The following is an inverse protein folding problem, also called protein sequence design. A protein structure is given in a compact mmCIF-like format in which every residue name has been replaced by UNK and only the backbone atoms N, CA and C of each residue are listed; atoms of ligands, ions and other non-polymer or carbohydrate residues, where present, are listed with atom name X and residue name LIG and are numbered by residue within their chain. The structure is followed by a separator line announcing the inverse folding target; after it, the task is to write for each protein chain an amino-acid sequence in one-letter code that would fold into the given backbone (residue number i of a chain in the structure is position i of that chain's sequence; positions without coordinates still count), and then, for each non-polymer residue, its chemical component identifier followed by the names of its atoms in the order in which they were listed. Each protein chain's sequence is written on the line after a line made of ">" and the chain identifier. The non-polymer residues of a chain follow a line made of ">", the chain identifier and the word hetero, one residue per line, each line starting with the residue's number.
data_IF_128547256272
#
_entry.id   IF_128547256272
#
_cell.length_a   1.000
_cell.length_b   1.000
_cell.length_c   1.000
_cell.angle_alpha   90.00
_cell.angle_beta   90.00
_cell.angle_gamma   90.00
#
_symmetry.space_group_name_H-M   'P 1'
#
loop_
_entity.id
_entity.type
_entity.pdbx_description
1 polymer ?
#
# COMPACT_ATOMS: atom_id res chain seq x y z
N UNK A 1 -28.23 -31.24 38.52
CA UNK A 1 -27.93 -32.42 38.88
C UNK A 1 -26.53 -32.78 38.20
N UNK A 2 -25.47 -33.11 39.10
CA UNK A 2 -24.68 -33.72 39.97
C UNK A 2 -24.19 -34.95 39.31
N UNK A 3 -23.40 -35.24 38.66
CA UNK A 3 -21.95 -35.29 39.63
C UNK A 3 -20.96 -35.98 39.28
N UNK A 4 -19.64 -36.27 38.97
CA UNK A 4 -18.45 -36.46 39.54
C UNK A 4 -18.22 -38.18 38.94
N UNK A 5 -17.06 -38.92 38.93
CA UNK A 5 -15.73 -38.74 39.51
C UNK A 5 -14.74 -39.12 38.66
N UNK A 6 -13.80 -39.13 38.74
CA UNK A 6 -12.46 -39.54 38.61
C UNK A 6 -12.14 -41.54 38.97
N UNK A 7 -11.35 -41.96 38.08
CA UNK A 7 -10.17 -42.94 38.96
C UNK A 7 -8.71 -43.44 38.54
N UNK A 8 -7.92 -42.63 38.54
CA UNK A 8 -6.53 -42.72 38.32
C UNK A 8 -5.94 -44.30 38.56
N UNK A 9 -4.63 -44.70 37.85
CA UNK A 9 -4.04 -46.07 37.92
C UNK A 9 -2.65 -45.83 37.97
N UNK A 10 -1.95 -46.39 38.52
CA UNK A 10 -0.36 -46.27 38.78
C UNK A 10 0.03 -46.88 38.05
N UNK A 11 1.48 -45.94 37.68
CA UNK A 11 2.50 -46.96 37.29
C UNK A 11 3.29 -47.93 37.75
N UNK A 12 3.09 -49.06 36.45
CA UNK A 12 4.83 -50.21 36.52
C UNK A 12 5.87 -50.10 35.56
N UNK A 13 7.08 -50.00 35.81
CA UNK A 13 8.16 -49.80 34.85
C UNK A 13 8.53 -51.47 34.81
N UNK A 14 9.16 -52.14 33.76
CA UNK A 14 9.67 -52.78 33.23
C UNK A 14 10.59 -52.60 32.30
N UNK A 15 12.22 -53.04 33.01
CA UNK A 15 13.57 -52.17 32.60
C UNK A 15 13.63 -53.35 31.14
N UNK A 16 14.34 -53.11 30.08
CA UNK A 16 14.38 -53.62 28.72
C UNK A 16 16.06 -53.17 28.74
N UNK A 17 17.17 -54.00 28.76
CA UNK A 17 18.62 -53.73 28.20
C UNK A 17 18.36 -54.13 26.52
N UNK A 18 18.57 -52.76 25.96
CA UNK A 18 18.60 -53.25 23.95
C UNK A 18 20.21 -52.54 23.66
N UNK A 19 21.13 -53.08 23.33
CA UNK A 19 22.41 -52.96 22.35
C UNK A 19 22.16 -51.44 21.81
N UNK A 20 23.43 -51.18 21.95
CA UNK A 20 24.00 -49.47 21.09
C UNK A 20 24.28 -49.79 20.22
N UNK A 21 23.47 -49.67 18.98
CA UNK A 21 23.84 -49.01 17.62
C UNK A 21 23.87 -48.41 17.33
N UNK A 22 24.90 -47.38 17.06
CA UNK A 22 25.48 -46.13 17.03
C UNK A 22 24.99 -45.17 15.73
N UNK A 23 23.46 -44.78 15.88
CA UNK A 23 22.41 -44.20 14.85
C UNK A 23 22.89 -42.62 15.38
N UNK A 24 23.80 -41.85 14.37
CA UNK A 24 24.08 -40.78 14.80
C UNK A 24 22.50 -39.96 15.18
N UNK A 25 22.43 -39.21 16.03
CA UNK A 25 21.00 -38.17 16.65
C UNK A 25 21.72 -37.32 15.64
N UNK A 26 21.07 -37.10 14.48
CA UNK A 26 20.57 -35.76 14.11
C UNK A 26 19.65 -35.06 14.90
N UNK A 27 20.23 -34.24 16.02
CA UNK A 27 19.32 -33.29 16.86
C UNK A 27 18.22 -33.00 15.93
N UNK A 28 17.16 -33.03 16.24
CA UNK A 28 16.03 -32.40 15.57
C UNK A 28 16.24 -31.03 15.19
N UNK A 29 16.56 -30.34 14.29
CA UNK A 29 16.84 -29.16 14.20
C UNK A 29 15.75 -28.29 14.74
N UNK A 30 16.34 -27.70 16.04
CA UNK A 30 15.06 -27.12 17.04
C UNK A 30 14.90 -26.05 15.72
N UNK A 31 13.46 -26.23 15.82
CA UNK A 31 13.02 -25.67 14.91
C UNK A 31 12.98 -24.21 15.80
N UNK A 32 14.05 -23.14 15.02
CA UNK A 32 14.27 -22.20 15.38
C UNK A 32 13.15 -21.16 15.58
N UNK A 33 12.56 -20.81 16.90
CA UNK A 33 11.32 -20.55 17.59
C UNK A 33 10.41 -19.63 16.34
N UNK A 34 9.85 -19.40 15.74
CA UNK A 34 8.86 -19.02 14.77
C UNK A 34 8.31 -17.82 15.41
N UNK A 35 9.21 -16.48 14.81
CA UNK A 35 8.56 -15.14 15.54
C UNK A 35 7.26 -14.85 15.92
N UNK A 36 6.52 -14.94 16.94
CA UNK A 36 5.37 -14.69 17.70
C UNK A 36 4.94 -14.16 16.55
N UNK A 37 3.63 -13.79 15.96
CA UNK A 37 2.81 -12.69 14.97
C UNK A 37 1.73 -12.44 16.02
N UNK A 38 2.43 -11.64 16.97
CA UNK A 38 1.81 -10.71 17.89
C UNK A 38 2.18 -9.69 18.69
N UNK A 39 2.56 -8.57 18.59
CA UNK A 39 2.37 -7.35 18.65
C UNK A 39 2.07 -6.05 17.46
N UNK A 40 1.26 -5.57 17.84
CA UNK A 40 0.98 -4.10 16.82
C UNK A 40 1.39 -2.92 17.40
N UNK A 41 2.99 -2.73 17.37
CA UNK A 41 3.34 -2.08 18.11
C UNK A 41 5.39 -2.03 18.00
N UNK A 42 5.23 -2.75 16.78
CA UNK A 42 6.85 -2.60 16.25
C UNK A 42 6.64 -0.72 15.57
N UNK A 43 8.06 -0.05 15.56
CA UNK A 43 8.30 1.10 14.76
C UNK A 43 7.52 1.08 13.58
N UNK A 44 7.14 1.67 12.84
CA UNK A 44 6.74 2.38 11.70
C UNK A 44 8.74 2.12 10.98
N UNK A 45 9.19 0.95 10.37
CA UNK A 45 10.23 0.39 10.12
C UNK A 45 9.78 0.17 8.55
N UNK A 46 10.40 0.81 7.39
CA UNK A 46 10.27 0.58 6.45
C UNK A 46 10.92 -0.70 6.16
N UNK A 47 11.46 -1.40 4.49
CA UNK A 47 12.16 -2.40 4.23
C UNK A 47 13.47 -1.86 4.19
N UNK A 48 13.79 -0.43 5.32
CA UNK A 48 14.93 0.42 5.54
C UNK A 48 15.32 1.32 6.29
N UNK A 49 16.28 2.04 6.68
CA UNK A 49 16.29 3.22 7.39
C UNK A 49 15.36 4.46 7.08
N UNK A 50 14.88 5.29 7.91
CA UNK A 50 14.40 6.04 7.26
C UNK A 50 15.17 7.23 6.48
N UNK A 51 15.03 7.40 5.22
CA UNK A 51 16.18 8.31 4.99
C UNK A 51 16.41 9.59 5.03
N UNK A 52 17.30 9.99 5.21
CA UNK A 52 17.97 11.37 6.30
C UNK A 52 16.62 12.37 5.31
N UNK A 53 16.58 12.24 3.78
CA UNK A 53 15.97 13.54 3.28
C UNK A 53 14.34 13.70 3.80
N UNK A 54 13.62 12.65 4.82
CA UNK A 54 12.53 13.17 5.34
C UNK A 54 12.54 14.24 6.20
N UNK A 55 13.73 14.81 6.58
CA UNK A 55 13.62 15.57 8.00
C UNK A 55 12.93 15.37 9.25
N UNK A 56 13.01 16.43 9.89
CA UNK A 56 12.38 15.69 11.27
C UNK A 56 10.94 15.03 11.45
N UNK A 57 10.48 14.32 12.57
CA UNK A 57 9.61 13.83 12.63
C UNK A 57 8.48 15.38 12.65
N UNK A 58 7.41 14.91 11.73
CA UNK A 58 6.28 15.99 12.33
C UNK A 58 5.14 15.48 13.54
N UNK A 59 4.91 14.07 13.52
CA UNK A 59 4.26 13.35 14.45
C UNK A 59 4.94 12.41 15.28
N UNK A 60 4.76 12.14 16.50
CA UNK A 60 4.98 10.32 16.58
C UNK A 60 4.26 9.84 15.94
N UNK A 61 4.58 8.22 16.12
CA UNK A 61 4.08 6.89 15.09
C UNK A 61 2.05 7.08 15.82
N UNK A 62 1.52 7.44 14.78
CA UNK A 62 -0.20 7.46 15.17
C UNK A 62 -0.83 6.11 15.20
N UNK A 63 -1.47 5.70 15.84
CA UNK A 63 -1.94 4.06 15.20
C UNK A 63 -3.41 3.75 15.67
N UNK A 64 -4.41 3.53 15.38
CA UNK A 64 -5.98 3.06 15.62
C UNK A 64 -6.55 3.62 15.07
N UNK A 65 -6.25 4.62 14.24
CA UNK A 65 -7.48 5.76 13.80
C UNK A 65 -7.81 5.15 12.23
N UNK A 66 -8.97 4.54 11.93
CA UNK A 66 -9.09 4.90 10.30
C UNK A 66 -9.54 6.50 9.88
N UNK A 67 -9.69 6.57 8.82
CA UNK A 67 -9.95 7.81 8.18
C UNK A 67 -10.97 8.80 8.93
N UNK A 68 -12.37 8.11 9.19
CA UNK A 68 -13.28 8.56 9.86
C UNK A 68 -13.04 9.28 11.21
N UNK A 69 -12.37 9.41 11.74
CA UNK A 69 -11.76 9.15 13.31
C UNK A 69 -12.59 8.43 14.44
N UNK A 70 -12.61 7.24 13.64
CA UNK A 70 -13.25 6.30 14.69
C UNK A 70 -12.35 5.21 14.93
N UNK A 71 -12.20 5.04 15.87
CA UNK A 71 -11.18 3.88 16.41
C UNK A 71 -12.04 2.54 15.83
N UNK A 72 -11.80 1.57 14.90
CA UNK A 72 -12.24 0.74 14.03
C UNK A 72 -11.72 -0.31 14.52
N UNK A 73 -12.27 -1.36 15.57
CA UNK A 73 -11.92 -2.65 15.71
C UNK A 73 -11.61 -3.47 14.71
N UNK A 74 -10.19 -3.49 13.81
CA UNK A 74 -10.23 -4.93 12.74
C UNK A 74 -9.03 -4.21 11.84
N UNK A 75 -9.25 -2.70 11.77
CA UNK A 75 -7.71 -2.51 10.68
C UNK A 75 -6.98 -1.45 11.68
N UNK A 76 -5.65 -2.44 12.18
CA UNK A 76 -4.67 -1.15 13.07
C UNK A 76 -3.93 -0.15 11.64
N UNK A 77 -4.29 0.77 11.24
CA UNK A 77 -3.16 1.33 10.37
C UNK A 77 -2.43 2.41 11.39
N UNK A 78 -0.89 2.51 10.87
CA UNK A 78 0.01 3.22 11.47
C UNK A 78 0.84 4.11 10.76
N UNK A 79 0.68 5.40 11.04
CA UNK A 79 1.75 5.99 10.49
C UNK A 79 2.40 6.94 11.01
N UNK A 80 3.56 7.91 10.01
CA UNK A 80 3.98 8.83 11.05
C UNK A 80 4.25 10.32 9.78
N UNK A 81 4.30 11.22 10.19
CA UNK A 81 4.61 12.39 9.39
C UNK A 81 6.06 12.75 9.14
N UNK A 82 6.85 12.99 8.13
CA UNK A 82 7.99 14.15 8.58
C UNK A 82 7.74 15.38 8.02
N UNK A 83 8.89 16.19 8.20
CA UNK A 83 8.83 17.70 7.14
C UNK A 83 8.77 17.36 5.58
N UNK A 84 8.79 16.51 5.26
CA UNK A 84 9.32 16.09 3.73
C UNK A 84 9.49 14.41 3.13
N UNK A 85 8.10 13.60 4.21
CA UNK A 85 8.00 11.95 3.84
C UNK A 85 6.98 11.78 4.34
N UNK A 86 6.50 10.50 4.77
CA UNK A 86 5.70 9.80 5.69
C UNK A 86 6.26 8.68 5.41
N UNK A 87 5.91 7.31 6.49
CA UNK A 87 6.17 6.10 6.57
C UNK A 87 4.29 5.34 6.92
N UNK A 88 4.23 5.00 6.44
CA UNK A 88 2.81 3.89 6.64
C UNK A 88 2.86 2.75 6.36
N UNK A 89 2.05 2.21 7.65
CA UNK A 89 1.75 0.70 7.51
C UNK A 89 0.27 0.28 7.45
N UNK A 90 0.00 -0.69 7.29
CA UNK A 90 -1.19 -1.80 8.47
C UNK A 90 -1.41 -2.78 7.49
N UNK A 91 -1.69 -3.42 8.03
CA UNK A 91 -1.33 -5.56 8.54
C UNK A 91 -1.98 -5.99 6.65
N UNK A 92 -2.44 -5.54 5.89
CA UNK A 92 -2.86 -5.75 4.56
C UNK A 92 -2.18 -5.33 3.70
N UNK A 93 -1.39 -4.14 3.69
CA UNK A 93 -0.39 -3.77 2.57
C UNK A 93 0.98 -3.68 2.97
N UNK A 94 1.39 -3.56 4.21
CA UNK A 94 2.68 -3.85 5.10
C UNK A 94 2.75 -2.42 5.03
N UNK A 95 4.36 -2.04 5.00
CA UNK A 95 5.19 -0.67 5.36
C UNK A 95 5.37 0.06 4.22
N UNK A 96 5.23 0.85 3.90
CA UNK A 96 5.34 1.92 2.88
C UNK A 96 5.82 3.31 3.05
N UNK A 97 6.76 4.09 2.58
CA UNK A 97 7.28 5.09 2.37
C UNK A 97 7.04 5.64 1.22
N UNK A 98 6.48 7.77 2.24
CA UNK A 98 6.05 8.20 0.53
C UNK A 98 7.07 9.43 0.85
N UNK A 99 7.67 9.93 -0.39
CA UNK A 99 8.56 10.87 -0.22
C UNK A 99 8.62 12.21 -1.12
N UNK A 100 9.77 12.94 -1.37
CA UNK A 100 9.91 13.97 -2.24
C UNK A 100 8.62 14.52 -3.00
N UNK A 101 8.46 15.02 -4.33
CA UNK A 101 7.18 15.79 -4.73
C UNK A 101 6.32 14.54 -5.02
N UNK A 102 6.12 13.54 -4.71
CA UNK A 102 5.07 12.81 -4.88
C UNK A 102 4.20 12.82 -3.26
N UNK A 103 5.28 12.93 -2.15
CA UNK A 103 4.41 13.65 -1.05
C UNK A 103 4.07 14.53 -0.78
N UNK A 104 4.73 15.65 -1.64
CA UNK A 104 3.90 17.01 -1.50
C UNK A 104 3.25 16.69 -2.38
N UNK A 105 2.36 16.11 -3.05
CA UNK A 105 1.40 15.99 -4.05
C UNK A 105 0.43 15.57 -3.03
N UNK A 106 0.91 14.30 -2.46
CA UNK A 106 -0.14 14.11 -2.07
C UNK A 106 -0.45 14.04 -0.39
N UNK A 107 0.00 14.93 0.48
CA UNK A 107 -0.36 15.64 1.41
C UNK A 107 -1.35 16.77 1.11
N UNK A 108 -0.93 17.63 -0.23
CA UNK A 108 -1.65 18.49 -0.28
C UNK A 108 -3.44 18.43 -0.80
N UNK A 109 -4.12 19.03 0.20
CA UNK A 109 -5.53 19.23 0.14
C UNK A 109 -5.94 19.68 -0.94
N UNK A 110 -5.33 20.43 -2.41
CA UNK A 110 -5.80 20.83 -3.55
C UNK A 110 -5.49 19.66 -4.57
N UNK A 111 -4.52 18.54 -4.74
CA UNK A 111 -4.38 17.24 -5.08
C UNK A 111 -4.83 16.39 -4.76
N UNK A 112 -6.24 16.55 -4.61
CA UNK A 112 -7.38 15.32 -4.10
C UNK A 112 -7.72 14.48 -4.85
N UNK A 113 -7.71 13.03 -4.90
CA UNK A 113 -8.39 12.41 -5.94
C UNK A 113 -10.12 12.52 -5.89
N UNK A 114 -10.59 12.09 -7.04
CA UNK A 114 -12.51 12.77 -6.76
C UNK A 114 -13.31 12.01 -6.01
N UNK A 115 -12.64 11.74 -4.84
CA UNK A 115 -13.21 11.18 -3.56
C UNK A 115 -13.39 12.61 -2.45
N UNK A 116 -12.45 13.52 -2.95
CA UNK A 116 -12.83 14.92 -1.68
C UNK A 116 -12.07 14.60 -0.55
N UNK A 117 -11.09 13.90 -0.16
CA UNK A 117 -10.71 13.86 1.17
C UNK A 117 -9.60 13.56 0.85
N UNK A 118 -8.80 14.37 2.16
CA UNK A 118 -7.34 14.49 2.45
C UNK A 118 -6.45 13.42 2.51
N UNK A 119 -5.64 12.98 1.65
CA UNK A 119 -5.17 12.03 1.44
C UNK A 119 -4.37 11.17 2.20
N UNK A 120 -3.74 11.93 3.22
CA UNK A 120 -3.21 10.88 4.63
C UNK A 120 -3.86 10.02 5.35
N UNK A 121 -5.40 10.56 5.32
CA UNK A 121 -6.44 9.83 6.28
C UNK A 121 -6.97 8.33 5.60
N UNK A 122 -7.16 8.33 4.24
CA UNK A 122 -7.62 7.65 3.36
C UNK A 122 -7.44 6.79 1.86
N UNK A 123 -6.28 7.46 1.65
CA UNK A 123 -5.63 7.12 0.81
C UNK A 123 -4.08 6.86 0.88
N UNK A 124 -4.09 5.18 0.90
CA UNK A 124 -2.76 4.42 1.34
C UNK A 124 -1.84 4.00 0.93
N UNK A 125 -0.90 4.23 0.61
CA UNK A 125 0.40 3.91 -0.19
C UNK A 125 0.12 2.11 -0.31
N UNK A 126 0.08 1.60 -1.34
CA UNK A 126 0.69 -0.22 -1.70
C UNK A 126 1.50 -0.44 -2.39
N UNK A 127 2.90 0.91 -2.12
CA UNK A 127 4.15 0.71 -2.91
C UNK A 127 4.85 1.67 -2.56
N UNK A 128 6.08 1.42 -2.13
CA UNK A 128 6.98 2.48 -2.37
C UNK A 128 7.01 2.97 -3.40
N UNK A 129 7.97 4.38 -4.11
CA UNK A 129 8.20 4.91 -5.26
C UNK A 129 8.93 3.60 -6.27
N UNK A 130 8.48 3.57 -7.29
CA UNK A 130 9.16 2.58 -8.19
C UNK A 130 9.23 3.54 -9.80
N UNK A 131 10.32 3.32 -9.69
CA UNK A 131 10.93 4.17 -10.89
C UNK A 131 10.56 3.95 -12.36
N UNK A 132 10.09 4.85 -13.29
CA UNK A 132 9.09 4.37 -14.43
C UNK A 132 10.13 5.44 -15.47
N UNK A 133 10.50 5.18 -16.71
CA UNK A 133 11.26 6.33 -17.48
C UNK A 133 12.23 6.62 -17.04
N UNK A 134 11.90 8.42 -17.34
CA UNK A 134 13.02 9.23 -16.49
C UNK A 134 12.44 9.64 -15.12
N UNK A 135 11.21 8.98 -14.66
CA UNK A 135 10.69 9.41 -13.03
C UNK A 135 10.53 8.18 -12.33
N UNK A 136 9.16 8.44 -11.45
CA UNK A 136 8.95 7.63 -10.91
C UNK A 136 7.28 7.43 -10.58
N UNK A 137 6.60 6.05 -10.23
CA UNK A 137 5.32 6.13 -9.94
C UNK A 137 5.11 5.82 -8.29
N UNK A 138 4.24 6.03 -7.52
CA UNK A 138 3.63 5.39 -6.26
C UNK A 138 2.26 4.89 -6.53
N UNK A 139 1.68 3.54 -5.98
CA UNK A 139 0.35 3.50 -6.00
C UNK A 139 -0.52 3.58 -4.82
N UNK A 140 -1.72 3.66 -4.85
CA UNK A 140 -2.42 4.04 -3.82
C UNK A 140 -3.83 3.54 -3.78
N UNK A 141 -4.42 3.16 -2.92
CA UNK A 141 -5.87 2.82 -2.72
C UNK A 141 -6.43 3.53 -1.70
N UNK A 142 -7.89 3.29 -1.83
CA UNK A 142 -8.72 3.75 -0.59
C UNK A 142 -8.89 2.10 0.31
N UNK A 143 -9.07 2.11 1.19
CA UNK A 143 -9.82 1.47 2.43
C UNK A 143 -10.72 0.89 2.00
N UNK A 144 -12.07 1.57 1.51
CA UNK A 144 -13.10 0.69 1.14
C UNK A 144 -13.02 0.49 -0.35
N UNK A 145 -12.36 1.42 -1.28
CA UNK A 145 -12.28 0.60 -2.92
C UNK A 145 -11.51 1.78 -3.96
N UNK A 146 -10.98 1.59 -4.50
CA UNK A 146 -10.78 2.56 -5.43
C UNK A 146 -8.73 2.31 -5.70
N UNK A 147 -8.47 3.22 -6.91
CA UNK A 147 -6.80 2.92 -6.93
C UNK A 147 -6.43 4.54 -7.84
N UNK A 148 -5.30 5.01 -6.72
CA UNK A 148 -4.85 6.30 -7.68
C UNK A 148 -3.53 5.90 -8.12
N UNK A 149 -2.57 6.38 -8.84
CA UNK A 149 -1.14 6.07 -9.21
C UNK A 149 -0.55 7.82 -9.14
N UNK A 150 0.22 8.06 -8.51
CA UNK A 150 0.64 9.34 -8.39
C UNK A 150 2.07 9.21 -9.38
N UNK A 151 2.53 10.18 -10.24
CA UNK A 151 3.77 9.76 -11.09
C UNK A 151 4.22 11.22 -10.86
N UNK A 152 6.06 11.23 -10.65
CA UNK A 152 6.74 12.49 -11.04
C UNK A 152 7.74 12.17 -12.21
N UNK A 153 7.83 13.32 -12.98
CA UNK A 153 9.02 13.36 -13.72
C UNK A 153 9.69 14.90 -13.69
N UNK A 154 11.24 14.78 -14.34
CA UNK A 154 11.32 16.41 -14.12
C UNK A 154 10.56 17.64 -14.66
N UNK A 155 9.65 16.90 -15.43
CA UNK A 155 9.17 17.59 -17.41
C UNK A 155 7.88 17.98 -16.04
N UNK A 156 7.32 16.77 -16.05
CA UNK A 156 5.62 17.35 -15.74
C UNK A 156 5.41 17.97 -14.25
N UNK A 157 6.29 17.63 -13.32
CA UNK A 157 6.09 17.72 -11.73
C UNK A 157 4.98 16.66 -11.50
N UNK A 158 4.83 16.71 -10.24
CA UNK A 158 4.08 15.28 -9.51
C UNK A 158 1.78 15.45 -10.13
N UNK A 159 2.00 14.34 -10.40
CA UNK A 159 0.30 14.02 -10.82
C UNK A 159 -0.11 12.91 -10.47
N UNK A 160 -1.17 13.23 -10.52
CA UNK A 160 -2.21 11.50 -10.43
C UNK A 160 -2.96 11.18 -11.33
N UNK A 161 -3.60 9.90 -11.24
CA UNK A 161 -4.13 9.04 -12.02
C UNK A 161 -5.27 8.25 -11.32
N UNK A 162 -6.20 8.84 -11.40
CA UNK A 162 -7.63 8.28 -10.75
C UNK A 162 -7.79 7.02 -11.64
N UNK A 163 -7.22 5.89 -11.31
CA UNK A 163 -8.23 4.46 -12.40
C UNK A 163 -9.49 3.89 -12.23
N UNK A 164 -10.57 4.99 -10.86
CA UNK A 164 -11.22 4.63 -11.36
C UNK A 164 -12.45 5.52 -12.57
N UNK A 165 -11.26 6.28 -13.43
CA UNK A 165 -12.24 7.21 -14.33
C UNK A 165 -11.46 6.69 -15.58
N UNK A 166 -12.37 6.72 -16.97
CA UNK A 166 -11.81 6.02 -18.05
C UNK A 166 -10.80 6.53 -18.69
N UNK A 167 -10.33 8.00 -18.85
CA UNK A 167 -9.19 7.96 -19.05
C UNK A 167 -8.11 7.46 -18.50
N UNK A 168 -7.87 7.22 -16.99
CA UNK A 168 -7.03 6.69 -16.15
C UNK A 168 -7.16 5.22 -16.41
N UNK A 169 -7.98 4.83 -16.41
CA UNK A 169 -8.22 3.13 -17.08
C UNK A 169 -7.17 3.06 -18.30
N UNK A 170 -7.50 3.53 -18.99
CA UNK A 170 -7.31 3.82 -20.52
C UNK A 170 -5.73 3.52 -20.93
N UNK A 171 -5.03 4.89 -19.83
CA UNK A 171 -3.77 5.09 -19.69
C UNK A 171 -2.56 3.77 -19.19
N UNK A 172 -3.64 3.26 -17.71
CA UNK A 172 -2.95 2.25 -17.43
C UNK A 172 -2.38 0.95 -18.01
N UNK A 173 -3.84 0.91 -18.60
CA UNK A 173 -4.10 -0.86 -19.48
C UNK A 173 -2.87 -0.35 -20.35
N UNK A 174 -2.96 0.94 -20.90
CA UNK A 174 -2.03 0.64 -22.26
C UNK A 174 -0.56 1.17 -22.18
N UNK A 175 -0.21 1.21 -20.98
CA UNK A 175 1.21 1.46 -20.42
C UNK A 175 1.75 1.97 -20.05
N UNK A 176 0.59 2.73 -19.65
CA UNK A 176 1.19 4.23 -18.58
C UNK A 176 2.06 5.34 -18.61
N UNK A 177 2.84 5.70 -18.21
CA UNK A 177 3.67 7.07 -18.72
C UNK A 177 4.80 6.59 -19.61
N UNK A 178 5.34 5.01 -19.39
CA UNK A 178 5.87 4.38 -20.38
C UNK A 178 5.86 4.53 -22.36
N UNK A 179 4.50 4.30 -22.21
CA UNK A 179 3.74 4.30 -23.32
C UNK A 179 3.41 5.94 -23.71
N UNK A 180 2.68 6.29 -23.05
CA UNK A 180 1.51 7.36 -23.03
C UNK A 180 2.22 9.31 -22.52
N UNK A 181 3.60 8.82 -21.87
CA UNK A 181 3.79 9.91 -21.32
C UNK A 181 3.52 10.41 -20.09
N UNK A 182 4.29 10.72 -19.44
CA UNK A 182 3.70 11.14 -17.80
C UNK A 182 2.54 12.33 -17.70
N UNK A 183 1.68 12.39 -16.82
CA UNK A 183 0.08 13.03 -17.30
C UNK A 183 1.47 14.04 -16.45
N UNK A 184 0.42 15.74 -16.96
CA UNK A 184 0.85 17.25 -17.10
C UNK A 184 -0.56 17.78 -16.59
N UNK A 185 -0.90 16.93 -15.65
CA UNK A 185 -2.69 17.66 -15.10
C UNK A 185 -3.20 15.74 -14.72
N UNK A 186 -4.19 16.38 -13.81
CA UNK A 186 -5.43 15.21 -13.06
C UNK A 186 -6.14 14.75 -13.89
N UNK A 187 -6.81 13.84 -14.28
CA UNK A 187 -8.28 13.71 -14.83
C UNK A 187 -9.41 14.22 -14.91
N UNK A 188 -9.49 14.61 -15.93
CA UNK A 188 -11.21 15.88 -16.32
C UNK A 188 -12.33 15.44 -16.66
N UNK A 189 -13.44 16.12 -16.63
CA UNK A 189 -14.43 15.46 -17.88
C UNK A 189 -14.78 16.29 -18.45
N UNK A 190 -15.04 16.63 -19.53
CA UNK A 190 -14.91 17.15 -20.29
C UNK A 190 -16.56 17.41 -20.57
N UNK A 191 -16.59 18.60 -21.23
CA UNK A 191 -18.36 19.36 -21.24
C UNK A 191 -19.31 17.85 -22.73
N UNK A 192 -18.41 17.46 -23.55
CA UNK A 192 -19.52 16.13 -23.40
C UNK A 192 -19.58 15.34 -22.73
N UNK A 193 -19.42 14.74 -21.75
CA UNK A 193 -19.15 13.90 -20.86
C UNK A 193 -17.84 13.05 -20.65
N UNK A 194 -17.18 13.17 -21.58
CA UNK A 194 -15.99 11.97 -21.79
C UNK A 194 -14.90 12.44 -20.54
N UNK A 195 -13.83 11.48 -20.30
CA UNK A 195 -12.82 11.60 -19.33
C UNK A 195 -11.44 11.49 -20.11
N UNK A 196 -10.82 13.32 -19.99
CA UNK A 196 -9.88 13.15 -20.47
C UNK A 196 -8.56 13.38 -19.44
N UNK A 197 -7.54 13.24 -20.11
CA UNK A 197 -6.22 13.11 -19.18
C UNK A 197 -5.23 13.64 -19.91
N UNK A 198 -4.44 14.51 -20.13
CA UNK A 198 -3.36 15.39 -20.40
C UNK A 198 -2.02 14.76 -20.31
N UNK A 199 -1.42 14.29 -21.36
CA UNK A 199 0.07 13.37 -20.72
C UNK A 199 1.39 14.22 -21.46
N UNK A 200 2.30 14.34 -21.29
CA UNK A 200 3.37 14.79 -22.23
C UNK A 200 3.87 14.04 -23.29
N UNK A 201 2.93 13.09 -23.92
CA UNK A 201 3.00 12.85 -25.48
C UNK A 201 2.20 12.63 -26.32
N UNK A 202 0.50 13.25 -25.58
CA UNK A 202 -0.70 13.47 -26.52
C UNK A 202 -1.96 13.64 -24.91
N UNK A 203 -2.63 13.60 -25.67
CA UNK A 203 -4.49 13.71 -24.98
C UNK A 203 -4.85 12.21 -25.18
N UNK A 204 -5.58 11.65 -24.00
CA UNK A 204 -5.86 10.84 -23.95
C UNK A 204 -7.77 11.25 -23.44
N UNK A 205 -8.60 10.66 -24.41
CA UNK A 205 -10.03 10.90 -24.46
C UNK A 205 -10.82 9.75 -24.00
N UNK A 206 -11.80 9.21 -23.13
CA UNK A 206 -12.02 7.96 -22.92
C UNK A 206 -13.42 8.18 -22.18
N UNK A 207 -14.49 6.79 -22.26
CA UNK A 207 -15.62 6.39 -21.67
C UNK A 207 -15.47 5.20 -21.01
N UNK A 208 -16.76 4.94 -20.38
CA UNK A 208 -16.74 3.80 -20.00
C UNK A 208 -17.87 2.64 -20.85
N UNK A 209 -17.55 1.96 -21.35
CA UNK A 209 -18.44 1.39 -22.51
C UNK A 209 -19.68 0.40 -21.21
N UNK A 210 -20.60 -0.02 -21.39
CA UNK A 210 -21.87 -0.96 -21.02
C UNK A 210 -21.58 -2.06 -19.94
N UNK A 211 -20.20 -2.30 -20.20
CA UNK A 211 -19.53 -4.44 -19.72
C UNK A 211 -18.73 -2.93 -18.38
N UNK A 212 -18.66 -1.90 -18.25
CA UNK A 212 -17.14 -1.13 -17.40
C UNK A 212 -16.26 -0.86 -17.74
N UNK A 213 -15.88 -1.35 -19.10
CA UNK A 213 -14.37 -1.35 -19.84
C UNK A 213 -13.86 0.32 -20.22
N UNK A 214 -12.84 0.69 -19.62
CA UNK A 214 -12.52 2.17 -20.46
C UNK A 214 -12.27 1.61 -22.12
N UNK A 215 -12.85 2.46 -22.92
CA UNK A 215 -12.87 2.88 -24.26
C UNK A 215 -12.53 4.41 -24.59
N UNK A 216 -11.46 4.65 -25.66
CA UNK A 216 -11.12 5.82 -25.79
C UNK A 216 -9.96 5.69 -27.05
N UNK A 217 -9.47 7.59 -27.41
CA UNK A 217 -8.53 7.29 -28.16
C UNK A 217 -7.04 8.09 -27.78
N UNK A 218 -6.51 7.92 -27.88
CA UNK A 218 -4.60 8.76 -27.57
C UNK A 218 -4.38 9.51 -28.86
N UNK A 219 -4.18 10.54 -28.69
CA UNK A 219 -4.34 11.68 -30.18
C UNK A 219 -3.09 12.07 -29.78
N UNK A 220 -1.91 11.70 -30.10
CA UNK A 220 0.11 11.97 -29.97
C UNK A 220 0.30 13.51 -29.95
N UNK A 221 0.90 14.32 -29.85
CA UNK A 221 1.63 15.54 -29.69
C UNK A 221 2.73 15.61 -31.30
#
# INVERSE_FOLDING_TARGET
>A
MFTSTRFAQRAGAVAGVATLLGFGLVAPAQAAPEAPVDSPAGSLQPAGDVPPTFGDPLTTQLCGVSGDGLATSGYLECHQLFQSGALFWNELMGAHQVQGAIYQAWVNEDSQPARGVAPVNQLQPTTNEIPVADGVQQSFSYADQGRVVYFWSPQTGAHFVDADTAAGQYFLNNGGAETLGFPTGEVVTAADGSSVLQTSAGTIQANFGANGESAGNFTAF
#
